data_IF_476832930275
#
_entry.id   IF_476832930275
#
_cell.length_a   1.000
_cell.length_b   1.000
_cell.length_c   1.000
_cell.angle_alpha   90.00
_cell.angle_beta   90.00
_cell.angle_gamma   90.00
#
_symmetry.space_group_name_H-M   'P 1'
#
loop_
_entity.id
_entity.type
_entity.pdbx_description
1 polymer ?
#
# COMPACT_ATOMS: atom_id res chain seq x y z
N UNK A 1 -0.10 12.75 22.27
CA UNK A 1 -1.11 11.94 21.59
C UNK A 1 -1.17 10.28 22.11
N UNK A 2 -2.55 9.85 22.21
CA UNK A 2 -2.81 8.44 22.27
C UNK A 2 -2.38 7.65 21.41
N UNK A 3 -1.57 6.39 21.97
CA UNK A 3 -1.32 5.43 20.88
C UNK A 3 -1.35 4.26 21.49
N UNK A 4 -2.79 3.41 21.61
CA UNK A 4 -2.90 2.20 22.36
C UNK A 4 -2.20 1.32 21.85
N UNK A 5 -1.73 1.17 20.72
CA UNK A 5 -1.17 0.17 20.27
C UNK A 5 -0.63 0.58 18.76
N UNK A 6 0.26 -0.10 17.77
CA UNK A 6 0.67 -0.04 16.84
C UNK A 6 0.00 -1.05 15.93
N UNK A 7 -0.23 -0.28 14.70
CA UNK A 7 0.04 -1.59 13.57
C UNK A 7 0.37 -0.92 12.22
N UNK A 8 0.50 -1.54 11.18
CA UNK A 8 0.94 -1.27 9.84
C UNK A 8 0.13 0.13 9.21
N UNK A 9 -0.94 0.00 8.98
CA UNK A 9 -2.28 1.54 9.11
C UNK A 9 -2.16 2.61 9.87
N UNK A 10 -1.95 2.01 11.49
CA UNK A 10 -1.76 3.05 12.10
C UNK A 10 0.03 3.92 11.81
N UNK A 11 0.93 3.15 12.08
CA UNK A 11 2.24 3.95 11.65
C UNK A 11 2.11 4.14 9.88
N UNK A 12 1.53 3.66 8.87
CA UNK A 12 1.20 4.72 7.94
C UNK A 12 0.70 5.96 8.01
N UNK A 13 -0.59 5.99 8.64
CA UNK A 13 -1.44 6.88 8.78
C UNK A 13 -0.28 8.12 10.19
N UNK A 14 0.07 7.56 10.35
CA UNK A 14 0.89 8.77 11.72
C UNK A 14 1.89 9.10 10.56
N UNK A 15 2.62 8.58 10.20
CA UNK A 15 3.63 9.19 9.17
C UNK A 15 3.53 9.83 7.85
N UNK A 16 2.36 9.70 7.87
CA UNK A 16 1.54 10.51 6.30
C UNK A 16 1.18 12.06 7.05
N UNK A 17 0.08 12.06 8.24
CA UNK A 17 -0.10 12.80 8.74
C UNK A 17 -0.36 12.91 10.41
N UNK A 18 0.17 13.20 11.32
CA UNK A 18 0.20 13.07 12.72
C UNK A 18 -1.53 13.81 13.09
N UNK A 19 -1.71 14.77 12.66
CA UNK A 19 -3.37 15.33 12.60
C UNK A 19 -4.32 14.45 12.27
N UNK A 20 -4.41 13.81 10.74
CA UNK A 20 -5.18 12.80 10.48
C UNK A 20 -5.37 11.51 11.59
N UNK A 21 -4.32 10.87 12.37
CA UNK A 21 -4.20 10.18 13.18
C UNK A 21 -4.74 10.30 14.23
N UNK A 22 -4.55 11.45 15.34
CA UNK A 22 -4.98 11.93 15.68
C UNK A 22 -6.92 12.24 15.95
N UNK A 23 -6.99 12.89 15.15
CA UNK A 23 -8.71 12.36 14.72
C UNK A 23 -9.25 11.27 14.29
N UNK A 24 -8.41 10.35 14.03
CA UNK A 24 -9.02 9.26 13.84
C UNK A 24 -8.83 8.00 14.76
N UNK A 25 -8.21 8.31 15.77
CA UNK A 25 -7.73 7.28 17.02
C UNK A 25 -7.88 7.66 17.81
N UNK A 26 -7.74 9.28 18.41
CA UNK A 26 -7.45 9.93 19.42
C UNK A 26 -8.61 11.35 19.27
N UNK A 27 -9.06 10.84 18.42
CA UNK A 27 -10.83 12.57 18.66
C UNK A 27 -10.33 13.02 19.81
N UNK A 28 -10.48 12.56 20.84
CA UNK A 28 -11.02 13.18 22.61
C UNK A 28 -10.15 14.04 22.54
N UNK A 29 -9.35 14.36 22.22
CA UNK A 29 -7.78 15.34 21.79
C UNK A 29 -7.30 15.83 20.71
N UNK A 30 -8.26 15.79 19.56
CA UNK A 30 -8.78 16.60 18.71
C UNK A 30 -9.13 18.02 18.52
N UNK A 31 -8.25 18.63 18.13
CA UNK A 31 -9.27 20.32 17.78
C UNK A 31 -10.52 20.26 17.91
N UNK A 32 -11.20 19.58 17.04
CA UNK A 32 -13.01 19.29 17.09
C UNK A 32 -13.17 18.00 17.26
N UNK A 33 -13.67 17.29 18.39
CA UNK A 33 -14.04 15.97 18.41
C UNK A 33 -14.96 16.18 18.03
N UNK A 34 -16.26 16.29 18.29
CA UNK A 34 -17.34 15.65 17.80
C UNK A 34 -17.39 16.09 16.48
N UNK A 35 -16.56 16.86 15.70
CA UNK A 35 -16.48 16.81 13.88
C UNK A 35 -16.12 15.92 13.50
N UNK A 36 -14.96 15.02 14.16
CA UNK A 36 -14.22 14.49 14.12
C UNK A 36 -14.84 13.05 14.07
N UNK A 37 -15.44 12.85 15.15
CA UNK A 37 -16.34 12.02 15.02
C UNK A 37 -17.05 11.54 14.51
N UNK A 38 -18.36 12.30 13.70
CA UNK A 38 -18.88 12.71 13.03
C UNK A 38 -18.47 12.56 11.54
N UNK A 39 -17.54 13.21 11.04
CA UNK A 39 -16.46 12.88 9.58
C UNK A 39 -15.97 11.42 9.80
N UNK A 40 -15.50 11.19 10.66
CA UNK A 40 -15.02 9.43 10.99
C UNK A 40 -16.63 8.57 10.27
N UNK A 41 -17.61 8.83 10.73
CA UNK A 41 -18.17 7.82 10.86
C UNK A 41 -19.31 8.09 9.45
N UNK A 42 -19.04 9.09 8.47
CA UNK A 42 -19.42 9.25 7.41
C UNK A 42 -18.44 8.73 6.81
N UNK A 43 -16.78 9.17 6.56
CA UNK A 43 -16.37 7.97 5.90
C UNK A 43 -16.19 6.89 5.91
N UNK A 44 -17.09 6.34 7.25
CA UNK A 44 -17.19 4.61 6.97
C UNK A 44 -18.12 4.30 6.31
N UNK A 45 -19.48 5.53 6.50
CA UNK A 45 -20.67 5.19 5.68
C UNK A 45 -19.96 5.34 4.00
N UNK A 46 -19.31 6.28 3.73
CA UNK A 46 -19.07 6.57 2.07
C UNK A 46 -18.76 5.16 1.41
N UNK A 47 -19.06 4.70 1.06
CA UNK A 47 -19.01 3.84 0.01
C UNK A 47 -17.57 3.14 -0.07
N UNK A 48 -17.39 1.85 0.47
CA UNK A 48 -16.38 1.16 -0.21
C UNK A 48 -16.57 0.92 -1.25
N UNK A 49 -15.13 0.72 -2.17
CA UNK A 49 -15.15 0.89 -3.75
C UNK A 49 -15.71 -0.12 -3.56
N UNK A 50 -15.88 -0.80 -4.96
CA UNK A 50 -16.48 -2.29 -5.29
C UNK A 50 -15.17 -3.24 -5.19
N UNK A 51 -14.14 -2.40 -5.47
CA UNK A 51 -12.87 -3.41 -5.21
C UNK A 51 -12.78 -3.75 -3.86
N UNK A 52 -13.01 -3.02 -2.79
CA UNK A 52 -12.74 -3.50 -1.21
C UNK A 52 -13.63 -4.09 -1.19
N UNK A 53 -14.74 -3.82 -1.23
CA UNK A 53 -16.13 -4.65 -1.25
C UNK A 53 -15.86 -6.31 -1.45
N UNK A 54 -15.13 -6.39 -2.68
CA UNK A 54 -14.55 -7.78 -3.37
C UNK A 54 -13.55 -8.48 -2.56
N UNK A 55 -12.70 -7.13 -2.24
CA UNK A 55 -11.45 -7.62 -1.71
C UNK A 55 -11.65 -8.71 -0.43
N UNK A 56 -12.90 -7.83 0.55
CA UNK A 56 -13.40 -8.42 1.57
C UNK A 56 -14.43 -9.98 1.39
N UNK A 57 -14.76 -9.91 0.70
CA UNK A 57 -15.55 -11.13 0.33
C UNK A 57 -14.52 -12.09 -0.39
N UNK A 58 -13.77 -11.78 -1.08
CA UNK A 58 -12.59 -12.84 -0.90
C UNK A 58 -11.75 -13.54 0.18
N UNK A 59 -11.25 -12.20 1.46
CA UNK A 59 -10.90 -12.69 2.27
C UNK A 59 -11.83 -13.54 3.20
N UNK A 60 -12.93 -13.17 3.38
CA UNK A 60 -13.76 -13.73 4.14
C UNK A 60 -14.09 -14.95 3.77
N UNK A 61 -14.11 -15.60 2.29
CA UNK A 61 -14.13 -16.87 2.01
C UNK A 61 -13.06 -17.78 1.88
N UNK A 62 -12.10 -16.92 1.69
CA UNK A 62 -10.71 -17.67 1.99
C UNK A 62 -10.75 -18.52 3.11
N UNK A 63 -11.02 -17.45 4.36
CA UNK A 63 -11.08 -17.39 5.90
C UNK A 63 -11.67 -18.93 6.04
N UNK A 64 -13.75 -18.70 6.11
CA UNK A 64 -14.27 -19.73 6.19
C UNK A 64 -13.59 -21.01 5.65
N UNK A 65 -13.35 -20.84 3.96
CA UNK A 65 -13.25 -22.42 3.94
C UNK A 65 -11.70 -23.33 4.51
N UNK A 66 -10.24 -22.34 4.63
CA UNK A 66 -9.45 -22.25 5.72
C UNK A 66 -9.76 -23.22 7.16
N UNK A 67 -10.21 -22.83 7.41
CA UNK A 67 -11.30 -23.12 9.11
C UNK A 67 -11.66 -24.65 8.87
N UNK A 68 -11.43 -25.38 9.82
CA UNK A 68 -12.10 -26.49 10.35
C UNK A 68 -13.63 -26.58 10.42
N UNK A 69 -13.61 -27.77 9.61
CA UNK A 69 -15.09 -27.92 9.22
C UNK A 69 -15.43 -27.93 11.19
N UNK A 70 -16.94 -27.28 11.78
CA UNK A 70 -17.24 -26.79 13.33
C UNK A 70 -17.67 -28.21 13.58
N UNK A 71 -18.15 -29.36 12.85
CA UNK A 71 -18.87 -30.71 13.00
C UNK A 71 -17.90 -31.77 12.91
N UNK A 72 -17.15 -32.04 12.38
CA UNK A 72 -15.88 -32.93 12.11
C UNK A 72 -14.50 -32.39 12.55
N UNK A 73 -13.94 -30.87 12.92
CA UNK A 73 -12.93 -30.95 13.22
C UNK A 73 -11.61 -31.06 12.38
N UNK A 74 -12.19 -31.46 10.83
CA UNK A 74 -11.30 -31.39 10.18
C UNK A 74 -11.02 -30.44 9.06
N UNK A 75 -9.90 -29.84 8.23
CA UNK A 75 -10.12 -29.17 7.63
C UNK A 75 -11.12 -29.69 6.18
N UNK A 76 -11.63 -28.50 5.69
CA UNK A 76 -12.38 -28.87 4.76
C UNK A 76 -11.20 -29.43 3.21
N UNK A 77 -11.83 -30.36 2.66
CA UNK A 77 -11.16 -30.53 1.40
C UNK A 77 -10.85 -29.55 -0.09
N UNK A 78 -10.14 -29.83 -0.82
CA UNK A 78 -8.82 -28.47 -1.14
C UNK A 78 -10.03 -28.67 -2.80
N UNK A 79 -11.45 -28.53 -2.40
CA UNK A 79 -12.32 -28.53 -3.93
C UNK A 79 -12.67 -27.20 -4.10
N UNK A 80 -12.38 -26.33 -5.27
CA UNK A 80 -12.81 -25.36 -5.81
C UNK A 80 -14.31 -24.76 -5.19
N UNK A 81 -15.21 -26.12 -5.49
CA UNK A 81 -16.53 -26.12 -5.45
C UNK A 81 -16.93 -25.66 -3.93
N UNK A 82 -16.43 -26.28 -2.93
CA UNK A 82 -16.10 -25.67 -1.86
C UNK A 82 -15.35 -24.15 -1.20
N UNK A 83 -14.96 -23.89 -2.21
CA UNK A 83 -14.54 -22.10 -1.40
C UNK A 83 -15.63 -21.59 -2.13
N UNK A 84 -16.08 -21.71 -3.61
CA UNK A 84 -16.66 -20.83 -4.10
C UNK A 84 -17.95 -20.88 -3.44
N UNK A 85 -18.66 -22.08 -2.73
CA UNK A 85 -20.19 -22.06 -2.02
C UNK A 85 -20.08 -20.47 -0.75
N UNK A 86 -18.40 -20.67 -0.49
CA UNK A 86 -18.30 -19.37 1.12
C UNK A 86 -18.47 -18.21 0.61
N UNK A 87 -17.57 -18.42 -0.83
CA UNK A 87 -17.60 -16.73 -1.86
C UNK A 87 -19.23 -16.38 -1.91
N UNK A 88 -19.79 -17.60 -2.43
CA UNK A 88 -21.24 -16.57 -2.60
C UNK A 88 -22.28 -16.33 -1.52
N UNK A 89 -21.34 -17.11 -0.13
CA UNK A 89 -22.24 -16.68 0.68
C UNK A 89 -21.63 -15.39 1.32
N UNK A 90 -20.62 -14.75 1.10
CA UNK A 90 -19.93 -13.88 1.65
C UNK A 90 -20.65 -12.66 0.51
N UNK A 91 -20.90 -12.76 -0.73
CA UNK A 91 -21.23 -12.07 -1.78
C UNK A 91 -22.55 -11.75 -1.63
N UNK A 92 -23.63 -12.19 -0.87
CA UNK A 92 -24.56 -12.46 -0.53
C UNK A 92 -25.48 -11.57 0.23
N UNK A 93 -24.16 -11.36 1.48
CA UNK A 93 -24.15 -10.79 2.71
C UNK A 93 -24.61 -8.68 1.77
N UNK A 94 -25.28 -8.32 1.99
CA UNK A 94 -25.81 -6.77 1.70
C UNK A 94 -24.91 -6.11 1.58
N UNK A 95 -24.06 -5.99 2.83
CA UNK A 95 -22.65 -4.51 2.89
C UNK A 95 -21.47 -5.45 1.79
N UNK A 96 -22.07 -5.89 1.12
CA UNK A 96 -20.72 -6.43 0.30
C UNK A 96 -21.18 -6.41 -1.69
N UNK A 97 -22.49 -6.25 -1.63
CA UNK A 97 -22.71 -5.93 -2.55
C UNK A 97 -22.38 -5.17 -3.81
N UNK A 98 -21.87 -5.88 -4.70
CA UNK A 98 -20.92 -5.68 -5.82
C UNK A 98 -21.91 -5.69 -7.40
N UNK A 99 -21.22 -4.97 -8.31
CA UNK A 99 -21.89 -5.33 -9.51
C UNK A 99 -21.46 -6.48 -10.29
N UNK A 100 -21.95 -7.36 -11.19
CA UNK A 100 -21.56 -8.40 -11.27
C UNK A 100 -20.45 -8.55 -11.96
N UNK A 101 -19.61 -7.38 -13.25
CA UNK A 101 -18.23 -7.51 -13.12
C UNK A 101 -17.27 -8.09 -12.36
N UNK A 102 -17.38 -7.02 -11.14
CA UNK A 102 -16.75 -7.12 -9.85
C UNK A 102 -17.03 -8.92 -9.22
N UNK A 103 -18.01 -9.30 -8.95
CA UNK A 103 -18.39 -10.43 -8.63
C UNK A 103 -17.38 -11.47 -9.21
N UNK A 104 -18.18 -11.43 -10.73
CA UNK A 104 -17.15 -12.45 -11.60
C UNK A 104 -15.62 -12.22 -11.51
N UNK A 105 -15.05 -10.88 -11.53
CA UNK A 105 -13.45 -10.86 -11.22
C UNK A 105 -13.06 -11.37 -9.89
N UNK A 106 -13.58 -11.32 -8.87
CA UNK A 106 -13.40 -11.70 -7.95
C UNK A 106 -13.36 -13.68 -7.68
N UNK A 107 -14.43 -13.76 -8.51
CA UNK A 107 -14.44 -15.31 -9.22
C UNK A 107 -12.86 -16.34 -9.77
N UNK A 108 -12.78 -15.22 -10.57
CA UNK A 108 -11.90 -15.22 -11.01
C UNK A 108 -10.62 -15.38 -11.22
N UNK A 109 -10.24 -14.50 -10.00
CA UNK A 109 -9.21 -14.15 -8.57
C UNK A 109 -8.76 -15.48 -8.16
N UNK A 110 -10.05 -15.93 -7.78
CA UNK A 110 -10.39 -17.08 -6.64
C UNK A 110 -9.67 -18.40 -7.64
N UNK A 111 -10.08 -18.44 -8.73
CA UNK A 111 -9.55 -19.52 -9.33
C UNK A 111 -8.73 -19.85 -9.96
N UNK A 112 -7.85 -18.77 -10.81
CA UNK A 112 -6.25 -18.68 -10.89
C UNK A 112 -6.03 -19.25 -9.25
N UNK A 113 -6.16 -18.60 -7.91
CA UNK A 113 -5.21 -18.42 -6.76
C UNK A 113 -5.31 -20.16 -6.65
N UNK A 114 -6.51 -20.83 -7.02
CA UNK A 114 -7.01 -22.10 -6.31
C UNK A 114 -5.80 -23.47 -7.31
N UNK A 115 -5.90 -22.93 -8.53
CA UNK A 115 -5.40 -23.43 -9.75
C UNK A 115 -3.71 -23.77 -8.79
N UNK A 116 -3.44 -22.56 -8.60
CA UNK A 116 -1.75 -22.48 -7.86
C UNK A 116 -1.69 -23.47 -6.63
N UNK A 117 -2.06 -23.14 -5.84
CA UNK A 117 -1.72 -23.16 -4.13
C UNK A 117 -2.90 -23.67 -3.52
N UNK A 118 -4.13 -23.69 -3.89
CA UNK A 118 -5.42 -23.96 -2.88
C UNK A 118 -5.24 -25.53 -2.76
N UNK A 119 -4.19 -26.44 -3.54
CA UNK A 119 -4.09 -27.56 -3.36
C UNK A 119 -3.14 -28.59 -2.43
N UNK A 120 -2.33 -27.45 -2.07
CA UNK A 120 -0.98 -27.88 -1.32
C UNK A 120 -1.23 -28.28 -0.16
N UNK A 121 -0.97 -29.22 0.47
CA UNK A 121 -1.06 -30.06 1.86
C UNK A 121 -0.02 -29.17 3.06
N UNK A 122 -0.03 -28.04 3.32
CA UNK A 122 0.46 -27.12 4.53
C UNK A 122 -0.31 -27.05 5.67
N UNK A 123 0.26 -28.14 6.86
CA UNK A 123 -0.18 -27.97 7.76
C UNK A 123 -1.20 -26.42 8.22
N UNK A 124 -2.29 -26.28 8.65
CA UNK A 124 -2.80 -25.04 9.06
C UNK A 124 -2.61 -24.97 10.82
N UNK A 125 -1.80 -23.90 10.87
CA UNK A 125 -1.74 -23.53 12.71
C UNK A 125 -3.09 -22.32 12.80
N UNK A 126 -3.30 -21.75 12.53
CA UNK A 126 -4.21 -21.04 12.49
C UNK A 126 -4.59 -20.04 11.22
N UNK A 127 -6.02 -19.50 11.43
CA UNK A 127 -6.56 -18.71 10.56
C UNK A 127 -7.29 -17.66 11.45
N UNK A 128 -7.20 -16.36 10.57
CA UNK A 128 -7.70 -15.08 11.51
C UNK A 128 -7.37 -15.20 12.17
N UNK A 129 -5.70 -15.60 12.97
CA UNK A 129 -5.21 -15.48 13.93
C UNK A 129 -5.08 -14.06 14.47
N UNK A 130 -5.23 -13.37 15.63
CA UNK A 130 -5.56 -12.00 16.23
C UNK A 130 -4.17 -12.10 17.10
N UNK A 131 -3.61 -11.09 16.67
CA UNK A 131 -2.32 -10.71 17.82
C UNK A 131 -2.86 -10.22 18.68
N UNK A 132 -2.29 -10.54 20.12
CA UNK A 132 -3.07 -10.31 21.50
C UNK A 132 -4.24 -11.39 22.26
N UNK A 133 -4.51 -11.10 23.13
CA UNK A 133 -6.36 -11.51 23.54
C UNK A 133 -7.47 -10.66 23.13
N UNK A 134 -8.45 -11.36 23.27
CA UNK A 134 -9.83 -10.29 22.66
C UNK A 134 -10.01 -9.09 22.51
N UNK A 135 -9.45 -8.30 23.69
CA UNK A 135 -9.76 -7.11 23.82
C UNK A 135 -8.41 -5.73 23.65
N UNK A 136 -7.40 -6.67 23.65
CA UNK A 136 -5.95 -6.06 24.65
C UNK A 136 -5.07 -6.48 22.92
N UNK A 137 -3.70 -5.67 23.06
CA UNK A 137 -2.78 -5.80 21.99
C UNK A 137 -1.96 -6.90 22.30
N UNK A 138 -1.07 -7.27 21.75
CA UNK A 138 -0.17 -8.16 21.86
C UNK A 138 1.18 -6.68 22.53
N UNK A 139 2.04 -7.10 23.26
CA UNK A 139 2.66 -6.61 23.70
C UNK A 139 4.16 -7.33 23.68
N UNK A 140 4.99 -6.92 22.71
CA UNK A 140 6.18 -7.26 22.74
C UNK A 140 7.39 -7.41 24.44
N UNK A 141 8.51 -8.00 24.02
CA UNK A 141 9.59 -7.94 25.40
C UNK A 141 9.91 -6.50 25.34
N UNK A 142 10.41 -5.69 24.15
CA UNK A 142 10.48 -4.56 24.38
C UNK A 142 9.34 -3.40 24.94
N UNK A 143 8.23 -3.86 25.13
CA UNK A 143 7.07 -3.25 25.75
C UNK A 143 6.50 -2.30 25.03
N UNK A 144 6.26 -2.45 23.63
CA UNK A 144 5.79 -1.62 22.13
C UNK A 144 4.39 -2.67 22.21
N UNK A 145 2.99 -2.07 22.15
CA UNK A 145 1.48 -2.71 21.72
C UNK A 145 1.45 -3.20 21.05
N UNK A 146 1.26 -3.98 19.86
CA UNK A 146 0.99 -4.20 18.58
C UNK A 146 -0.41 -4.69 18.33
N UNK A 147 -1.05 -4.64 17.23
CA UNK A 147 -2.34 -5.28 17.01
C UNK A 147 -2.29 -5.56 15.68
N UNK A 148 -2.99 -6.65 15.07
CA UNK A 148 -3.14 -7.06 13.42
C UNK A 148 -3.88 -8.21 13.73
N UNK A 149 -4.91 -8.57 12.57
CA UNK A 149 -5.10 -10.01 12.16
C UNK A 149 -4.43 -10.54 11.20
N UNK A 150 -3.69 -12.12 11.34
CA UNK A 150 -3.11 -12.55 10.52
C UNK A 150 -4.04 -13.69 9.62
N UNK A 151 -4.03 -13.43 8.41
CA UNK A 151 -5.22 -14.23 7.35
C UNK A 151 -4.76 -15.33 7.99
N UNK A 152 -3.67 -16.44 7.73
CA UNK A 152 -3.45 -17.78 7.91
C UNK A 152 -1.81 -18.14 8.48
N UNK A 153 -1.49 -18.73 9.17
CA UNK A 153 -0.36 -19.31 9.91
C UNK A 153 -0.71 -20.86 9.17
N UNK A 154 1.10 -21.06 9.01
CA UNK A 154 1.14 -22.64 8.21
C UNK A 154 2.42 -22.58 8.73
N UNK A 155 2.33 -24.13 9.57
CA UNK A 155 3.70 -25.44 9.17
C UNK A 155 4.02 -25.76 8.11
N UNK A 156 5.30 -25.91 8.30
CA UNK A 156 6.30 -26.64 7.06
C UNK A 156 6.46 -27.85 7.21
N UNK A 157 6.74 -28.40 6.76
CA UNK A 157 7.05 -30.45 7.12
C UNK A 157 8.96 -29.85 7.80
N UNK A 158 9.33 -28.95 7.70
CA UNK A 158 11.05 -28.70 8.21
C UNK A 158 10.72 -27.89 9.30
N UNK A 159 9.38 -27.39 9.84
CA UNK A 159 9.21 -26.93 10.79
C UNK A 159 9.38 -25.61 10.90
N UNK A 160 9.51 -24.78 9.42
CA UNK A 160 9.12 -23.54 9.18
C UNK A 160 7.94 -22.79 9.72
N UNK A 161 7.51 -21.62 9.83
CA UNK A 161 6.34 -21.29 10.42
C UNK A 161 6.21 -19.85 8.82
N UNK A 162 5.14 -20.26 8.36
CA UNK A 162 4.80 -18.95 7.60
C UNK A 162 3.74 -18.65 8.03
N UNK A 163 3.58 -17.23 7.99
CA UNK A 163 2.82 -15.70 8.06
C UNK A 163 2.41 -15.63 6.73
N UNK A 164 1.22 -15.74 5.68
CA UNK A 164 0.76 -15.42 5.13
C UNK A 164 -0.75 -14.19 5.13
N UNK A 165 -0.19 -13.29 4.12
CA UNK A 165 -1.41 -12.15 4.23
C UNK A 165 -1.92 -12.08 2.37
N UNK A 166 -3.35 -12.13 2.69
CA UNK A 166 -3.49 -11.99 0.99
C UNK A 166 -3.87 -11.11 0.61
N UNK A 167 -3.41 -10.49 -0.53
CA UNK A 167 -3.51 -9.31 -1.55
C UNK A 167 -4.23 -9.44 -2.38
N UNK A 168 -5.72 -9.04 -3.08
CA UNK A 168 -6.51 -9.01 -3.43
C UNK A 168 -6.38 -7.76 -4.67
N UNK A 169 -5.46 -7.07 -3.90
CA UNK A 169 -5.20 -5.52 -5.37
C UNK A 169 -4.56 -5.94 -7.13
N UNK A 170 -5.03 -5.19 -7.23
CA UNK A 170 -4.62 -5.05 -9.04
C UNK A 170 -3.28 -4.99 -9.38
N UNK A 171 -1.98 -4.78 -8.49
CA UNK A 171 -1.07 -4.30 -8.26
C UNK A 171 -0.06 -5.15 -7.93
N UNK A 172 0.89 -5.61 -8.91
CA UNK A 172 1.83 -7.10 -7.94
C UNK A 172 2.50 -5.60 -6.95
N UNK A 173 3.48 -6.61 -5.76
CA UNK A 173 4.17 -6.26 -5.30
C UNK A 173 5.80 -6.69 -5.65
N UNK A 174 6.74 -6.00 -5.61
CA UNK A 174 8.39 -6.33 -5.60
C UNK A 174 8.53 -7.23 -4.94
N UNK A 175 9.79 -7.56 -4.93
CA UNK A 175 10.65 -8.13 -3.46
C UNK A 175 11.42 -6.81 -2.76
N UNK A 176 12.14 -6.25 -3.66
CA UNK A 176 12.19 -5.47 -2.67
C UNK A 176 11.35 -4.47 -1.45
N UNK A 177 10.23 -4.36 -1.96
CA UNK A 177 8.79 -3.76 -1.46
C UNK A 177 8.57 -4.67 0.01
N UNK A 178 8.52 -6.12 -0.03
CA UNK A 178 8.30 -7.44 0.39
C UNK A 178 9.29 -7.04 1.37
N UNK A 179 10.67 -7.22 1.19
CA UNK A 179 11.45 -7.34 1.91
C UNK A 179 11.76 -5.92 2.98
N UNK A 180 11.10 -4.76 2.67
CA UNK A 180 11.26 -3.41 3.62
C UNK A 180 9.66 -3.25 4.11
N UNK A 181 8.64 -4.14 3.78
CA UNK A 181 6.99 -4.17 4.13
C UNK A 181 6.94 -3.83 5.68
N UNK A 182 6.56 -2.66 6.22
CA UNK A 182 6.40 -2.96 7.60
C UNK A 182 5.38 -3.84 8.47
N UNK A 183 4.24 -3.91 7.51
CA UNK A 183 3.27 -5.09 7.86
C UNK A 183 4.41 -6.26 7.95
N UNK A 184 4.80 -6.80 6.69
CA UNK A 184 5.52 -8.06 7.33
C UNK A 184 6.33 -8.03 8.48
N UNK A 185 6.93 -6.63 8.98
CA UNK A 185 8.49 -6.52 9.85
C UNK A 185 7.16 -6.58 11.20
N UNK A 186 6.25 -5.57 11.52
CA UNK A 186 5.22 -6.23 12.77
C UNK A 186 5.26 -7.95 12.78
N UNK A 187 4.25 -8.37 11.67
CA UNK A 187 3.60 -9.92 11.86
C UNK A 187 4.57 -10.78 12.10
N UNK A 188 6.43 -10.44 11.76
CA UNK A 188 7.14 -11.50 11.83
C UNK A 188 8.24 -11.45 13.17
N UNK A 189 8.05 -10.02 13.87
CA UNK A 189 8.00 -9.47 15.09
C UNK A 189 7.41 -10.25 15.76
N UNK A 190 6.01 -10.10 16.13
CA UNK A 190 5.14 -10.94 16.70
C UNK A 190 5.24 -12.72 16.58
N UNK A 191 5.62 -12.89 15.27
CA UNK A 191 5.71 -14.24 15.36
C UNK A 191 7.27 -14.80 15.67
N UNK A 192 7.99 -13.88 15.93
CA UNK A 192 9.21 -14.54 16.73
C UNK A 192 9.10 -14.96 18.15
N UNK A 193 8.14 -14.15 18.59
CA UNK A 193 8.06 -14.14 20.68
C UNK A 193 6.78 -15.21 20.26
N UNK A 194 6.18 -15.14 19.52
CA UNK A 194 4.72 -16.73 19.47
C UNK A 194 5.62 -18.07 18.93
N UNK A 195 6.41 -17.93 18.52
CA UNK A 195 7.30 -19.33 17.96
C UNK A 195 8.95 -19.15 17.86
N UNK A 196 9.67 -19.20 19.20
CA UNK A 196 10.97 -19.27 19.37
C UNK A 196 11.41 -20.57 19.04
N UNK A 197 12.29 -20.12 18.17
CA UNK A 197 13.22 -21.52 17.79
C UNK A 197 12.57 -21.99 16.83
N UNK A 198 11.95 -21.07 16.07
CA UNK A 198 11.44 -21.62 14.51
C UNK A 198 12.15 -20.73 13.28
N UNK A 199 12.59 -21.38 12.28
CA UNK A 199 12.65 -20.44 11.13
C UNK A 199 11.37 -19.90 11.01
N UNK A 200 11.55 -18.90 10.65
CA UNK A 200 10.04 -17.58 9.87
C UNK A 200 10.20 -17.31 8.73
N UNK A 201 9.31 -16.79 7.71
CA UNK A 201 9.06 -16.77 6.71
C UNK A 201 7.44 -15.91 6.62
N UNK A 202 7.66 -14.39 5.78
CA UNK A 202 6.35 -13.98 6.03
C UNK A 202 6.12 -13.84 4.29
N UNK A 203 4.54 -14.48 3.41
CA UNK A 203 4.59 -14.25 2.22
C UNK A 203 2.70 -13.38 1.86
N UNK A 204 3.45 -13.02 1.01
CA UNK A 204 2.19 -11.81 0.56
C UNK A 204 1.65 -13.11 -0.54
N UNK A 205 0.66 -13.09 -0.02
CA UNK A 205 -0.35 -13.94 -1.29
C UNK A 205 -1.42 -13.07 -2.55
N UNK A 206 -0.56 -12.91 -3.75
CA UNK A 206 -0.78 -11.66 -4.16
C UNK A 206 -1.96 -12.82 -4.81
N UNK A 207 -3.23 -12.58 -4.67
CA UNK A 207 -4.79 -13.64 -5.51
C UNK A 207 -4.27 -13.57 -7.15
N UNK A 208 -3.96 -12.56 -7.52
CA UNK A 208 -3.79 -12.45 -8.80
C UNK A 208 -2.66 -12.61 -9.55
N UNK A 209 -1.56 -12.96 -9.15
CA UNK A 209 -0.05 -12.35 -9.89
C UNK A 209 0.91 -13.87 -9.15
N UNK A 210 0.55 -14.52 -7.84
CA UNK A 210 1.52 -15.19 -7.58
C UNK A 210 2.16 -14.95 -5.39
N UNK A 211 3.33 -15.87 -5.38
CA UNK A 211 3.65 -15.25 -4.14
C UNK A 211 5.18 -14.68 -4.13
N UNK A 212 5.06 -13.44 -2.70
CA UNK A 212 6.01 -12.83 -2.75
C UNK A 212 6.22 -13.20 -1.17
N UNK A 213 7.46 -13.68 -1.26
CA UNK A 213 7.87 -13.80 0.26
C UNK A 213 9.48 -13.64 0.93
N UNK A 214 9.21 -12.79 2.00
CA UNK A 214 10.11 -12.28 2.49
C UNK A 214 10.67 -13.01 3.68
N UNK A 215 12.31 -13.32 4.15
CA UNK A 215 12.86 -13.80 4.98
C UNK A 215 13.39 -12.84 5.80
N UNK A 216 13.22 -12.50 6.82
CA UNK A 216 14.58 -12.21 7.93
C UNK A 216 15.41 -12.63 8.81
N UNK A 217 16.63 -12.21 9.04
CA UNK A 217 17.12 -12.29 9.98
C UNK A 217 16.78 -12.48 11.68
N UNK A 218 17.27 -13.19 12.22
CA UNK A 218 16.63 -12.83 14.09
C UNK A 218 17.66 -11.23 14.41
N UNK A 219 18.55 -10.48 13.64
CA UNK A 219 18.97 -9.82 13.70
C UNK A 219 18.13 -8.14 13.62
N UNK A 220 17.72 -8.99 12.18
CA UNK A 220 16.51 -7.55 11.21
C UNK A 220 15.44 -7.82 11.86
N UNK A 221 15.01 -8.63 12.72
CA UNK A 221 13.72 -8.73 13.36
C UNK A 221 13.77 -7.76 14.72
N UNK A 222 15.01 -7.89 15.66
CA UNK A 222 15.23 -7.13 16.33
C UNK A 222 15.47 -6.14 16.01
N UNK A 223 16.59 -5.84 15.15
CA UNK A 223 16.24 -3.85 14.86
C UNK A 223 15.51 -3.86 14.36
N UNK A 224 14.48 -3.91 13.59
CA UNK A 224 12.89 -3.93 13.52
C UNK A 224 11.99 -3.44 15.03
N UNK A 225 12.09 -4.47 16.10
CA UNK A 225 11.40 -4.19 17.12
C UNK A 225 12.21 -3.09 17.85
N UNK A 226 13.26 -2.65 17.29
CA UNK A 226 14.25 -1.21 18.30
C UNK A 226 13.52 -0.25 17.82
N UNK A 227 13.55 -0.46 15.97
CA UNK A 227 13.21 0.77 15.46
C UNK A 227 11.50 1.23 15.47
N UNK A 228 10.78 -0.10 16.14
CA UNK A 228 8.97 0.14 16.15
C UNK A 228 8.89 1.31 17.77
N UNK A 229 10.03 0.59 18.55
CA UNK A 229 10.23 0.95 19.91
C UNK A 229 10.12 2.71 19.74
N UNK A 230 11.19 2.99 19.02
CA UNK A 230 11.25 4.45 18.88
C UNK A 230 10.30 5.30 18.55
N UNK A 231 9.53 4.51 17.20
CA UNK A 231 8.27 4.64 16.46
C UNK A 231 7.06 5.38 17.52
N UNK A 232 7.19 4.30 18.35
CA UNK A 232 6.02 4.61 19.55
C UNK A 232 6.38 5.37 20.65
N UNK A 233 7.92 5.57 21.35
CA UNK A 233 7.65 6.20 21.88
C UNK A 233 7.96 8.14 20.88
N UNK A 234 8.47 7.97 19.88
CA UNK A 234 7.81 9.29 19.16
C UNK A 234 6.21 9.94 19.28
N UNK A 235 5.76 9.10 18.78
CA UNK A 235 4.19 9.08 18.87
C UNK A 235 3.46 9.57 20.16
N UNK A 236 3.70 9.06 21.41
CA UNK A 236 3.30 9.04 22.45
C UNK A 236 4.35 10.37 22.87
N UNK A 237 5.26 10.79 22.81
CA UNK A 237 5.64 12.18 22.59
C UNK A 237 5.10 13.33 22.24
N UNK A 238 4.23 13.16 21.34
CA UNK A 238 3.78 14.46 20.01
C UNK A 238 2.39 14.77 21.18
N UNK A 239 2.86 16.38 21.45
CA UNK A 239 2.00 17.35 22.15
C UNK A 239 1.18 18.00 21.64
N UNK A 240 1.47 18.03 20.41
CA UNK A 240 0.09 19.18 19.07
C UNK A 240 0.51 18.00 18.00
N UNK A 241 0.02 17.57 17.72
CA UNK A 241 -0.23 17.17 16.29
C UNK A 241 -0.76 17.61 14.60
N UNK A 242 0.53 18.18 14.07
CA UNK A 242 0.53 18.99 13.06
C UNK A 242 0.28 18.23 11.89
N UNK A 243 -0.60 18.72 11.00
CA UNK A 243 -1.12 18.54 10.06
C UNK A 243 0.09 18.40 8.83
N UNK A 244 0.17 17.43 8.00
CA UNK A 244 0.85 17.41 6.98
C UNK A 244 0.63 17.42 5.53
N UNK A 245 0.75 18.06 4.70
CA UNK A 245 0.06 18.11 3.67
C UNK A 245 0.78 16.66 2.29
N UNK A 246 0.25 16.54 1.53
CA UNK A 246 0.60 15.27 0.61
C UNK A 246 -0.40 14.64 0.15
N UNK A 247 -0.18 13.12 -0.63
CA UNK A 247 -1.00 12.58 -1.46
C UNK A 247 -2.22 12.31 -1.00
N UNK A 248 -2.47 11.99 0.43
CA UNK A 248 -3.53 11.01 1.30
C UNK A 248 -4.28 12.42 1.71
N UNK A 249 -4.37 13.68 1.38
CA UNK A 249 -5.14 14.59 1.46
C UNK A 249 -6.16 14.04 0.78
N UNK A 250 -5.93 13.89 -0.58
CA UNK A 250 -7.42 13.79 -1.69
C UNK A 250 -8.76 12.87 -0.61
N UNK A 251 -7.89 12.27 0.21
CA UNK A 251 -9.02 11.18 0.54
C UNK A 251 -8.94 11.04 2.46
N UNK A 252 -8.53 12.49 2.39
CA UNK A 252 -8.41 12.62 3.91
C UNK A 252 -9.99 13.00 4.25
N UNK A 253 -10.37 12.19 5.27
CA UNK A 253 -11.98 12.75 5.78
C UNK A 253 -12.44 14.02 7.17
N UNK A 254 -10.61 14.00 7.00
CA UNK A 254 -10.94 15.39 8.42
C UNK A 254 -10.66 16.77 7.89
N UNK A 255 -10.21 16.75 6.27
CA UNK A 255 -10.31 18.02 5.47
C UNK A 255 -10.83 19.20 6.18
N UNK A 256 -12.69 19.10 6.37
CA UNK A 256 -13.01 20.27 6.45
C UNK A 256 -12.81 21.11 8.31
N UNK A 257 -12.39 20.06 8.71
CA UNK A 257 -11.55 20.58 10.19
C UNK A 257 -10.25 20.82 10.19
N UNK A 258 -9.08 20.46 9.15
CA UNK A 258 -7.74 20.58 9.23
C UNK A 258 -7.18 21.80 8.93
N UNK A 259 -6.98 22.41 9.91
CA UNK A 259 -6.22 23.90 9.60
C UNK A 259 -5.35 23.88 8.62
N UNK A 260 -4.49 23.45 8.08
CA UNK A 260 -4.00 23.51 6.38
C UNK A 260 -4.56 23.20 5.21
N UNK A 261 -5.90 22.73 5.51
CA UNK A 261 -6.95 22.71 4.75
C UNK A 261 -7.50 23.72 4.22
N UNK A 262 -8.07 24.32 5.64
CA UNK A 262 -8.56 25.52 5.89
C UNK A 262 -8.14 26.84 5.00
N UNK A 263 -6.48 27.09 5.80
CA UNK A 263 -5.54 27.33 5.14
C UNK A 263 -5.19 27.83 3.48
N UNK A 264 -5.50 26.42 2.95
CA UNK A 264 -5.25 26.64 1.52
C UNK A 264 -6.74 26.82 0.77
N UNK A 265 -8.00 26.57 1.30
CA UNK A 265 -8.62 26.97 1.03
C UNK A 265 -9.14 28.67 0.81
N UNK A 266 -8.01 30.20 2.02
CA UNK A 266 -8.78 31.14 2.26
C UNK A 266 -7.52 31.66 0.70
N UNK A 267 -6.97 30.57 0.32
CA UNK A 267 -6.21 31.03 -1.15
C UNK A 267 -7.04 31.15 -2.52
N UNK A 268 -8.24 30.31 -2.42
CA UNK A 268 -9.12 30.30 -3.16
C UNK A 268 -8.55 28.97 -4.44
N UNK A 269 -8.07 28.50 -4.38
CA UNK A 269 -8.12 27.32 -4.86
C UNK A 269 -8.66 25.53 -3.88
N UNK A 270 -9.09 25.53 -3.23
CA UNK A 270 -9.77 24.58 -2.39
C UNK A 270 -11.33 24.94 -2.57
N UNK A 271 -11.91 25.50 -2.48
CA UNK A 271 -13.12 26.10 -2.48
C UNK A 271 -13.84 24.98 -3.83
N UNK A 272 -13.11 24.83 -4.28
CA UNK A 272 -13.39 23.40 -5.63
C UNK A 272 -14.10 22.65 -5.53
N UNK A 273 -12.56 22.19 -4.23
CA UNK A 273 -12.57 20.43 -4.43
C UNK A 273 -13.38 20.04 -3.37
N UNK A 274 -14.26 20.41 -2.65
CA UNK A 274 -14.79 20.30 -1.49
C UNK A 274 -16.56 20.33 -1.42
N UNK A 275 -17.25 21.35 -2.00
CA UNK A 275 -18.36 21.83 -2.14
C UNK A 275 -19.11 21.03 -2.75
N UNK A 276 -20.19 20.32 -2.46
CA UNK A 276 -21.59 19.52 -2.78
C UNK A 276 -21.85 20.12 -4.08
N UNK A 277 -21.80 19.56 -4.87
CA UNK A 277 -22.17 20.27 -6.58
C UNK A 277 -23.65 20.17 -6.78
N UNK A 278 -23.94 21.67 -6.84
CA UNK A 278 -25.67 21.86 -6.88
C UNK A 278 -26.17 21.29 -8.40
N UNK A 279 -26.11 21.39 -9.12
CA UNK A 279 -26.58 20.82 -10.66
C UNK A 279 -25.32 20.28 -11.59
N UNK A 280 -25.84 19.85 -12.66
CA UNK A 280 -24.78 19.26 -13.58
C UNK A 280 -23.20 20.90 -13.86
N UNK A 281 -24.40 21.52 -14.42
CA UNK A 281 -23.60 22.96 -15.04
C UNK A 281 -23.02 23.18 -13.75
N UNK A 282 -22.93 23.57 -13.15
CA UNK A 282 -22.07 24.12 -11.81
C UNK A 282 -20.89 22.60 -11.53
N UNK A 283 -20.94 21.40 -11.86
CA UNK A 283 -20.15 20.67 -11.36
C UNK A 283 -19.32 20.69 -12.51
N UNK A 284 -19.60 20.42 -13.51
CA UNK A 284 -18.91 20.98 -14.73
C UNK A 284 -18.05 22.23 -15.03
N UNK A 285 -18.60 23.00 -14.52
CA UNK A 285 -18.08 24.40 -14.43
C UNK A 285 -16.83 24.44 -13.42
N UNK A 286 -17.32 23.85 -12.34
CA UNK A 286 -15.93 23.59 -11.17
C UNK A 286 -14.64 22.21 -11.59
N UNK A 287 -15.11 21.66 -12.33
CA UNK A 287 -14.46 20.14 -12.97
C UNK A 287 -13.17 20.85 -13.94
N UNK A 288 -13.75 22.20 -14.52
CA UNK A 288 -13.32 22.68 -15.99
C UNK A 288 -11.66 23.67 -15.02
N UNK A 289 -12.66 24.10 -13.93
CA UNK A 289 -11.85 25.21 -13.00
C UNK A 289 -10.85 24.23 -12.08
N UNK A 290 -10.73 23.25 -11.68
CA UNK A 290 -10.37 22.53 -11.21
C UNK A 290 -8.93 22.14 -12.37
N UNK A 291 -9.19 21.54 -13.29
CA UNK A 291 -8.45 21.39 -14.58
C UNK A 291 -7.78 22.58 -15.02
N UNK A 292 -7.77 23.42 -15.05
CA UNK A 292 -7.41 24.95 -15.25
C UNK A 292 -6.03 25.27 -14.08
N UNK A 293 -6.71 25.47 -12.82
CA UNK A 293 -5.77 25.58 -11.87
C UNK A 293 -4.88 24.27 -11.90
N UNK A 294 -5.01 23.05 -11.79
CA UNK A 294 -4.24 21.93 -11.88
C UNK A 294 -2.79 22.93 -13.06
N UNK A 295 -3.49 22.75 -13.84
CA UNK A 295 -2.16 23.15 -15.01
C UNK A 295 -1.57 23.97 -14.94
N UNK A 296 -1.84 25.44 -14.26
CA UNK A 296 -0.65 26.65 -13.84
C UNK A 296 -0.15 26.20 -12.84
N UNK A 297 -0.85 24.98 -11.72
CA UNK A 297 0.38 24.36 -10.21
C UNK A 297 1.39 23.67 -11.30
N UNK A 298 1.01 22.93 -12.53
CA UNK A 298 2.17 22.11 -12.82
C UNK A 298 2.93 22.63 -13.67
N UNK A 299 2.38 23.97 -14.09
CA UNK A 299 3.17 24.86 -14.93
C UNK A 299 4.33 25.63 -13.65
N UNK A 300 3.74 26.07 -12.77
CA UNK A 300 4.44 26.64 -11.82
C UNK A 300 5.45 25.81 -11.22
N UNK A 301 5.43 24.53 -10.95
CA UNK A 301 5.77 23.99 -10.33
C UNK A 301 6.99 23.19 -11.31
N UNK A 302 7.02 22.87 -12.73
CA UNK A 302 7.73 22.90 -13.58
C UNK A 302 9.07 23.86 -13.68
N UNK A 303 8.51 25.26 -13.54
CA UNK A 303 9.24 26.46 -13.84
C UNK A 303 10.24 26.36 -12.54
N UNK A 304 9.31 25.90 -11.12
CA UNK A 304 10.44 26.43 -10.09
C UNK A 304 11.77 24.99 -10.24
N UNK A 305 11.04 23.64 -10.59
CA UNK A 305 11.66 22.52 -11.08
C UNK A 305 12.88 23.04 -11.95
N UNK A 306 12.81 24.10 -12.73
CA UNK A 306 13.45 24.20 -14.06
C UNK A 306 14.76 25.03 -13.52
N UNK A 307 14.41 26.39 -12.43
CA UNK A 307 14.99 27.05 -11.97
C UNK A 307 15.97 26.50 -11.11
N UNK A 308 15.30 25.12 -9.83
CA UNK A 308 16.50 24.79 -8.88
C UNK A 308 17.58 23.97 -9.93
N UNK A 309 16.84 22.99 -10.94
CA UNK A 309 18.52 22.54 -11.98
C UNK A 309 19.26 23.43 -12.56
N UNK A 310 18.70 24.65 -12.89
CA UNK A 310 19.67 25.60 -13.27
C UNK A 310 20.74 26.03 -12.42
N UNK A 311 20.53 25.91 -10.61
CA UNK A 311 21.63 26.13 -9.93
C UNK A 311 23.07 25.67 -10.16
N UNK A 312 24.46 26.21 -10.09
CA UNK A 312 25.32 25.20 -9.86
C UNK A 312 25.29 24.34 -8.50
N UNK A 313 24.79 24.30 -8.00
CA UNK A 313 25.07 23.19 -7.23
C UNK A 313 24.07 21.97 -7.06
N UNK A 314 23.33 22.33 -8.08
CA UNK A 314 22.50 20.52 -8.78
C UNK A 314 23.02 20.60 -10.32
N UNK A 315 24.48 21.01 -10.43
CA UNK A 315 24.73 20.54 -11.94
C UNK A 315 24.99 19.47 -12.22
N UNK A 316 25.00 18.97 -13.57
CA UNK A 316 24.89 17.23 -13.50
C UNK A 316 26.40 16.65 -13.65
N UNK A 317 27.05 17.91 -14.14
CA UNK A 317 28.91 16.97 -14.12
C UNK A 317 29.42 16.80 -13.14
N UNK A 318 28.95 17.40 -11.86
CA UNK A 318 29.09 16.74 -10.59
C UNK A 318 29.08 15.81 -9.88
N UNK A 319 29.97 15.23 -8.91
CA UNK A 319 29.42 13.89 -8.84
C UNK A 319 28.65 13.96 -7.83
N UNK A 320 27.41 12.61 -7.82
CA UNK A 320 25.74 12.84 -7.49
C UNK A 320 25.66 13.05 -5.78
N UNK A 321 26.65 12.86 -5.24
CA UNK A 321 26.62 13.19 -3.68
C UNK A 321 26.79 14.98 -3.64
N UNK A 322 27.51 15.39 -4.17
CA UNK A 322 27.39 16.95 -4.43
C UNK A 322 26.68 17.61 -5.04
N UNK A 323 25.59 16.95 -5.90
CA UNK A 323 24.53 17.60 -6.47
C UNK A 323 23.24 18.10 -4.86
N UNK A 324 23.52 18.70 -4.43
CA UNK A 324 22.51 19.13 -3.24
C UNK A 324 22.68 20.81 -2.92
N UNK A 325 21.27 21.11 -2.55
CA UNK A 325 21.17 22.32 -2.01
C UNK A 325 20.59 22.04 -0.67
N UNK A 326 21.19 22.68 0.12
CA UNK A 326 20.78 22.80 1.57
C UNK A 326 20.06 23.70 2.02
N UNK A 327 19.04 24.23 2.58
CA UNK A 327 18.16 25.06 3.36
C UNK A 327 18.22 24.78 5.09
N UNK A 328 17.45 25.73 5.70
CA UNK A 328 17.26 25.20 7.08
C UNK A 328 16.11 24.34 7.18
N UNK A 329 15.15 24.51 6.10
CA UNK A 329 14.35 23.17 6.30
C UNK A 329 13.89 22.03 5.16
N UNK A 330 15.16 22.39 3.92
CA UNK A 330 14.62 21.84 2.88
C UNK A 330 16.25 21.37 2.35
N UNK A 331 15.89 19.61 2.26
CA UNK A 331 17.35 19.14 1.41
C UNK A 331 16.80 19.30 -0.46
N UNK A 332 17.76 19.65 -1.59
CA UNK A 332 16.99 19.35 -2.89
C UNK A 332 18.18 18.27 -3.09
N UNK A 333 18.02 17.15 -4.40
CA UNK A 333 19.03 16.31 -4.67
C UNK A 333 18.33 16.06 -5.79
N UNK A 334 19.73 16.30 -6.76
CA UNK A 334 19.74 15.72 -8.02
C UNK A 334 20.12 14.24 -8.41
N UNK A 335 19.55 13.20 -8.45
CA UNK A 335 20.02 11.60 -8.34
C UNK A 335 19.58 11.72 -10.04
N UNK A 336 20.60 10.35 -10.48
CA UNK A 336 20.31 9.94 -11.59
C UNK A 336 19.33 8.81 -11.45
N UNK A 337 18.93 7.94 -12.31
CA UNK A 337 17.76 6.89 -12.79
C UNK A 337 18.13 6.47 -13.83
N UNK A 338 17.89 5.59 -14.13
CA UNK A 338 17.90 4.43 -15.55
C UNK A 338 16.43 4.70 -15.91
N UNK A 339 16.13 4.40 -17.07
CA UNK A 339 14.37 4.16 -17.77
C UNK A 339 14.87 3.15 -18.90
N UNK A 340 14.48 2.08 -18.33
CA UNK A 340 14.48 1.62 -19.52
C UNK A 340 13.20 1.67 -20.38
N UNK A 341 13.72 1.91 -21.79
CA UNK A 341 12.27 1.66 -22.96
C UNK A 341 12.69 0.41 -23.93
N UNK A 342 11.75 0.16 -24.63
CA UNK A 342 11.64 -0.90 -25.29
C UNK A 342 11.55 0.12 -26.99
N UNK A 343 12.35 -0.39 -28.40
CA UNK A 343 12.71 0.36 -29.12
C UNK A 343 11.16 0.30 -29.88
N UNK A 344 9.75 0.98 -30.84
CA UNK A 344 8.21 0.82 -30.67
C UNK A 344 8.76 -0.12 -32.19
N UNK A 345 9.34 0.57 -32.88
CA UNK A 345 9.79 0.11 -34.28
C UNK A 345 10.50 -1.07 -34.74
N UNK A 346 11.45 -1.99 -33.65
CA UNK A 346 12.19 -2.79 -33.64
C UNK A 346 10.93 -4.09 -32.72
N UNK A 347 10.39 -3.92 -31.91
CA UNK A 347 9.28 -4.94 -31.53
C UNK A 347 8.09 -5.04 -32.31
N UNK A 348 7.61 -4.53 -33.25
CA UNK A 348 6.60 -4.01 -34.02
C UNK A 348 7.08 -4.86 -35.36
N UNK A 349 8.46 -5.44 -35.45
CA UNK A 349 8.97 -6.14 -36.54
C UNK A 349 9.14 -7.57 -35.99
N UNK A 350 9.33 -7.61 -34.74
CA UNK A 350 9.55 -8.79 -34.16
C UNK A 350 8.31 -9.62 -33.77
N UNK A 351 7.02 -9.12 -33.28
CA UNK A 351 6.18 -9.86 -32.96
C UNK A 351 5.41 -9.92 -33.85
N UNK A 352 3.89 -10.63 -33.98
CA UNK A 352 3.08 -11.27 -34.42
C UNK A 352 2.06 -9.38 -34.38
N UNK A 353 1.46 -9.07 -35.48
CA UNK A 353 0.69 -8.02 -35.72
C UNK A 353 -0.69 -8.52 -34.64
N UNK A 354 -1.66 -9.23 -34.09
CA UNK A 354 -2.25 -9.44 -33.17
C UNK A 354 -1.43 -9.25 -31.26
N UNK A 355 -0.65 -10.09 -31.25
CA UNK A 355 0.71 -9.78 -29.98
C UNK A 355 0.91 -8.10 -29.94
N UNK A 356 1.32 -7.70 -31.12
CA UNK A 356 1.65 -6.00 -31.00
C UNK A 356 0.68 -5.21 -30.53
N UNK A 357 -0.75 -5.60 -31.39
CA UNK A 357 -1.93 -4.88 -30.48
C UNK A 357 -2.49 -5.09 -29.50
N UNK A 358 -2.01 -6.29 -28.61
CA UNK A 358 -2.12 -6.57 -26.87
C UNK A 358 -1.31 -5.45 -26.68
N UNK A 359 -0.50 -4.79 -26.76
CA UNK A 359 0.87 -3.94 -26.36
C UNK A 359 0.60 -2.83 -26.40
N UNK A 360 -0.42 -2.51 -26.04
CA UNK A 360 -1.75 -1.29 -26.65
C UNK A 360 -0.66 0.08 -26.01
N UNK A 361 0.52 0.21 -25.51
CA UNK A 361 1.40 1.49 -25.26
C UNK A 361 2.96 0.86 -24.87
N UNK A 362 3.50 0.14 -25.65
CA UNK A 362 5.07 -0.26 -25.25
C UNK A 362 5.44 -0.07 -24.46
N UNK A 363 4.71 0.40 -23.16
CA UNK A 363 5.30 0.83 -22.11
C UNK A 363 6.23 -0.67 -21.55
N UNK A 364 7.03 -0.96 -20.68
CA UNK A 364 8.27 -1.79 -20.43
C UNK A 364 7.04 -3.31 -19.84
N UNK A 365 6.40 -2.51 -18.85
CA UNK A 365 5.33 -3.22 -18.44
C UNK A 365 4.46 -4.26 -19.31
N UNK A 366 4.22 -3.62 -19.77
CA UNK A 366 3.04 -4.21 -21.28
C UNK A 366 3.91 -4.91 -21.96
N UNK A 367 5.29 -5.04 -22.32
CA UNK A 367 6.00 -5.79 -23.16
C UNK A 367 6.88 -6.98 -22.35
N UNK A 368 6.98 -6.53 -20.95
CA UNK A 368 7.26 -7.95 -19.89
C UNK A 368 6.30 -8.83 -19.94
N UNK A 369 4.58 -8.24 -20.00
CA UNK A 369 3.93 -9.25 -19.87
C UNK A 369 3.29 -10.14 -20.85
N UNK A 370 3.71 -9.43 -21.99
CA UNK A 370 3.73 -10.21 -23.18
C UNK A 370 4.73 -11.23 -23.63
N UNK A 371 5.68 -11.07 -23.49
CA UNK A 371 7.37 -12.17 -23.31
C UNK A 371 6.73 -13.67 -23.22
N UNK A 372 6.22 -13.93 -21.90
CA UNK A 372 5.87 -15.13 -21.67
C UNK A 372 4.65 -16.16 -22.62
N UNK A 373 4.06 -15.36 -23.70
CA UNK A 373 3.45 -15.54 -24.43
C UNK A 373 4.31 -15.62 -25.98
N UNK A 374 5.37 -15.48 -26.05
CA UNK A 374 6.39 -15.43 -27.41
C UNK A 374 6.76 -16.03 -27.46
N UNK A 375 6.82 -17.43 -28.69
CA UNK A 375 7.99 -18.37 -29.26
C UNK A 375 9.88 -18.02 -28.18
N UNK A 376 10.70 -18.24 -27.66
CA UNK A 376 11.64 -18.49 -27.24
C UNK A 376 12.63 -17.25 -27.35
N UNK A 377 13.10 -17.40 -28.90
CA UNK A 377 13.75 -16.58 -29.76
C UNK A 377 13.28 -15.50 -29.93
N UNK A 378 11.58 -15.71 -30.02
CA UNK A 378 11.47 -14.12 -29.81
C UNK A 378 11.67 -13.29 -28.51
N UNK A 379 11.20 -13.62 -28.05
CA UNK A 379 10.84 -13.25 -27.02
C UNK A 379 12.74 -12.55 -26.94
N UNK A 380 13.69 -13.47 -26.94
CA UNK A 380 14.72 -12.80 -26.57
C UNK A 380 15.39 -11.91 -27.54
N UNK A 381 15.00 -11.72 -29.03
CA UNK A 381 14.85 -10.61 -29.28
C UNK A 381 14.57 -9.61 -28.98
N UNK A 382 12.89 -9.55 -28.51
CA UNK A 382 12.61 -8.43 -27.95
C UNK A 382 12.98 -8.11 -26.52
N UNK A 383 13.98 -8.31 -26.00
CA UNK A 383 14.48 -8.23 -24.96
C UNK A 383 15.67 -7.56 -25.46
N UNK A 384 16.38 -7.93 -26.29
CA UNK A 384 17.57 -7.30 -27.12
C UNK A 384 16.89 -5.74 -27.62
N UNK A 385 15.78 -5.22 -27.85
CA UNK A 385 15.42 -3.97 -28.38
C UNK A 385 15.61 -3.36 -27.46
N UNK A 386 15.40 -3.17 -26.35
CA UNK A 386 15.53 -2.43 -24.63
C UNK A 386 16.42 -1.35 -24.82
N UNK A 387 16.73 -0.76 -24.43
CA UNK A 387 17.51 0.60 -24.20
C UNK A 387 17.24 1.09 -23.27
N UNK A 388 18.13 1.44 -22.67
CA UNK A 388 18.34 2.12 -21.24
C UNK A 388 18.57 3.85 -21.20
N UNK A 389 17.88 4.69 -21.23
CA UNK A 389 18.05 6.33 -21.27
C UNK A 389 18.40 6.26 -19.39
N UNK A 390 19.65 7.47 -19.61
CA UNK A 390 19.85 7.49 -18.38
C UNK A 390 18.65 8.97 -17.90
N UNK A 391 18.03 9.30 -17.08
CA UNK A 391 17.19 10.25 -16.47
C UNK A 391 17.60 10.99 -15.33
N UNK A 392 17.47 12.00 -15.07
CA UNK A 392 17.62 12.84 -13.78
C UNK A 392 16.30 13.17 -12.61
N UNK A 393 15.84 12.24 -12.18
CA UNK A 393 15.14 13.13 -10.87
C UNK A 393 15.90 14.18 -9.79
N UNK A 394 14.63 15.49 -9.69
CA UNK A 394 14.83 16.15 -8.35
C UNK A 394 13.85 15.63 -7.60
N UNK A 395 14.46 15.57 -6.58
CA UNK A 395 14.36 15.05 -5.25
C UNK A 395 14.35 16.45 -4.46
N UNK A 396 12.82 16.57 -3.45
CA UNK A 396 12.68 18.04 -2.46
C UNK A 396 12.43 17.24 -1.61
N UNK A 397 13.12 17.15 -0.25
CA UNK A 397 12.66 16.32 1.16
C UNK A 397 12.64 17.57 2.24
N UNK A 398 12.10 17.13 3.33
CA UNK A 398 12.26 18.31 4.60
C UNK A 398 13.46 17.60 4.96
N UNK A 399 14.38 18.39 5.83
CA UNK A 399 15.27 18.31 6.28
C UNK A 399 14.88 17.54 7.28
N UNK A 400 15.81 16.25 8.00
CA UNK A 400 15.56 15.85 9.44
C UNK A 400 15.85 17.05 9.91
N UNK A 401 15.00 17.41 11.30
CA UNK A 401 15.14 17.98 12.66
C UNK A 401 16.24 17.04 13.13
N UNK A 402 17.57 17.49 13.44
CA UNK A 402 18.77 17.42 14.25
C UNK A 402 17.77 17.36 15.21
N UNK A 403 17.92 16.23 16.33
CA UNK A 403 17.70 16.40 17.67
C UNK A 403 18.64 17.30 18.42
N UNK A 404 18.51 18.29 18.58
CA UNK A 404 19.50 19.37 19.14
C UNK A 404 19.53 18.86 20.50
N UNK A 405 20.44 17.75 20.72
CA UNK A 405 21.15 17.47 22.16
C UNK A 405 21.94 18.69 22.13
N UNK A 406 21.49 18.97 23.42
CA UNK A 406 21.91 20.04 24.49
C UNK A 406 21.25 20.33 25.67
#
# INVERSE_FOLDING_TARGET
MKVPYLSATRLKKLKDCAFAYQCHYDAENCPSPDDAVALKKAANHQDRTQAARVGNVIHGALEDWRKPDEATGKPSKPRFGALMKHYEAWAAKPQYTVDLSFYEDGKNVLRRWFDRRGKNPVRIVAVEQKMGEAFAPYVLENGVPIYGFIDLVLEHKDGTIEIVDYKSNRAPKSQGEADQDVQAGIYLAWASEVYPDRPLKFSFEMLRFGVVTTIWSDEKISEFKAWLKTKYEAALAIEEAIPTIGDECKWCAFDAICPEAQRLRQVGAMDLILNEFGDDEEMLNNLATIKASKTLLERAQKKIEKDLRQRGELDPTKPAKDRVILTESWKVELTESKREEYVPHEVQRLVPPAVFGTMASLSKAAVERALPILPPDVAEAVEQTKITKPTTRLTIKPKPQDDKQG
#
